data_IF_576750447405
#
_entry.id   IF_576750447405
#
_cell.length_a   1.000
_cell.length_b   1.000
_cell.length_c   1.000
_cell.angle_alpha   90.00
_cell.angle_beta   90.00
_cell.angle_gamma   90.00
#
_symmetry.space_group_name_H-M   'P 1'
#
loop_
_entity.id
_entity.type
_entity.pdbx_description
1 polymer ?
#
# COMPACT_ATOMS: atom_id res chain seq x y z
N UNK A 1 1.30 41.17 20.74
CA UNK A 1 -0.25 39.70 20.43
C UNK A 1 0.89 38.51 18.95
N UNK A 2 0.60 39.21 18.60
CA UNK A 2 1.04 38.60 16.86
C UNK A 2 2.63 37.80 16.95
N UNK A 3 3.66 38.60 17.22
CA UNK A 3 4.46 37.91 17.70
C UNK A 3 5.10 37.01 18.27
N UNK A 4 4.15 36.84 19.50
CA UNK A 4 4.21 35.84 20.56
C UNK A 4 3.77 34.40 20.17
N UNK A 5 2.54 34.90 19.76
CA UNK A 5 1.97 33.48 18.67
C UNK A 5 2.80 32.74 17.81
N UNK A 6 3.61 33.75 17.17
CA UNK A 6 4.91 33.16 15.69
C UNK A 6 5.86 32.35 16.50
N UNK A 7 6.23 32.73 17.54
CA UNK A 7 7.61 32.45 18.04
C UNK A 7 7.02 30.98 18.84
N UNK A 8 5.70 31.20 19.97
CA UNK A 8 5.38 30.14 20.54
C UNK A 8 4.79 28.54 19.30
N UNK A 9 4.69 29.17 18.06
CA UNK A 9 4.04 27.86 16.83
C UNK A 9 2.97 27.79 16.96
N UNK A 10 1.80 28.78 17.77
CA UNK A 10 0.50 28.48 18.17
C UNK A 10 -0.28 29.38 16.72
N UNK A 11 -0.51 28.55 16.12
CA UNK A 11 -1.53 29.02 15.13
C UNK A 11 -3.13 28.39 14.73
N UNK A 12 -4.00 29.00 14.49
CA UNK A 12 -5.76 28.46 14.44
C UNK A 12 -6.05 27.96 12.68
N UNK A 13 -4.80 27.41 12.21
CA UNK A 13 -5.19 26.86 11.01
C UNK A 13 -5.94 26.18 10.43
N UNK A 14 -6.91 26.09 9.54
CA UNK A 14 -7.33 24.97 8.97
C UNK A 14 -6.42 23.71 8.62
N UNK A 15 -6.50 22.50 9.30
CA UNK A 15 -5.53 21.16 8.97
C UNK A 15 -6.13 20.63 8.03
N UNK A 16 -5.46 20.39 6.93
CA UNK A 16 -6.32 19.10 5.78
C UNK A 16 -6.31 17.87 6.25
N UNK A 17 -7.48 17.45 6.35
CA UNK A 17 -8.07 16.57 6.79
C UNK A 17 -7.49 15.05 6.38
N UNK A 18 -6.81 13.98 7.29
CA UNK A 18 -7.31 12.71 6.89
C UNK A 18 -7.33 12.13 5.80
N UNK A 19 -6.27 11.82 4.32
CA UNK A 19 -6.87 11.00 3.74
C UNK A 19 -6.44 9.89 4.31
N UNK A 20 -7.83 9.13 3.86
CA UNK A 20 -8.33 7.63 5.02
C UNK A 20 -7.46 7.06 5.13
N UNK A 21 -7.57 6.24 6.22
CA UNK A 21 -6.22 5.82 6.95
C UNK A 21 -5.48 4.58 6.44
N UNK A 22 -4.22 5.05 6.13
CA UNK A 22 -3.72 4.09 4.61
C UNK A 22 -3.14 3.28 5.49
N UNK A 23 -3.26 3.12 6.56
CA UNK A 23 -1.87 2.24 7.71
C UNK A 23 -3.28 1.42 8.39
N UNK A 24 -3.39 -0.07 7.30
CA UNK A 24 -3.70 -0.67 7.95
C UNK A 24 -3.80 -0.77 9.51
N UNK A 25 -4.97 -1.11 10.61
CA UNK A 25 -4.66 -1.10 12.11
C UNK A 25 -3.25 -1.98 12.49
N UNK A 26 -2.90 -1.87 13.42
CA UNK A 26 -2.11 -2.78 13.72
C UNK A 26 -2.79 -3.96 14.55
N UNK A 27 -2.74 -5.46 13.93
CA UNK A 27 -3.32 -6.36 14.37
C UNK A 27 -2.80 -6.51 15.81
N UNK A 28 -3.41 -6.73 16.50
CA UNK A 28 -3.58 -6.83 18.25
C UNK A 28 -3.39 -8.50 17.77
N UNK A 29 -2.52 -9.47 17.79
CA UNK A 29 -2.35 -10.94 18.07
C UNK A 29 -2.98 -10.94 19.68
N UNK A 30 -4.23 -11.59 19.95
CA UNK A 30 -4.55 -12.46 21.33
C UNK A 30 -4.12 -13.32 20.99
N UNK A 31 -3.41 -14.15 22.25
CA UNK A 31 -3.22 -15.26 22.60
C UNK A 31 -4.10 -16.44 23.36
N UNK A 32 -4.45 -17.02 22.59
CA UNK A 32 -5.08 -18.20 23.09
C UNK A 32 -4.49 -18.69 24.88
N UNK A 33 -4.92 -18.92 25.94
CA UNK A 33 -4.49 -19.58 26.83
C UNK A 33 -4.63 -20.54 27.07
N UNK A 34 -5.65 -21.35 26.15
CA UNK A 34 -6.07 -22.94 26.42
C UNK A 34 -4.93 -23.80 25.38
N UNK A 35 -5.45 -24.51 26.56
CA UNK A 35 -4.18 -25.65 25.58
C UNK A 35 -4.55 -26.19 24.50
N UNK A 36 -3.54 -26.28 23.63
CA UNK A 36 -3.21 -26.74 22.25
C UNK A 36 -4.21 -28.05 21.88
N UNK A 37 -5.03 -28.01 21.05
CA UNK A 37 -5.87 -28.80 20.38
C UNK A 37 -4.72 -29.74 18.95
N UNK A 38 -3.89 -29.04 18.70
CA UNK A 38 -2.76 -29.99 17.61
C UNK A 38 -1.09 -30.64 18.43
N UNK A 39 -0.83 -31.33 18.11
CA UNK A 39 0.27 -32.48 19.08
C UNK A 39 1.73 -31.36 18.38
N UNK A 40 3.11 -31.68 18.81
CA UNK A 40 3.97 -30.93 18.25
C UNK A 40 4.09 -31.34 17.05
N UNK A 41 4.39 -32.42 16.64
CA UNK A 41 4.49 -33.03 15.22
C UNK A 41 4.05 -32.09 13.98
N UNK A 42 2.56 -32.60 14.46
CA UNK A 42 1.44 -31.51 13.35
C UNK A 42 2.03 -30.02 13.27
N UNK A 43 2.94 -29.71 14.28
CA UNK A 43 2.84 -27.43 14.21
C UNK A 43 4.14 -27.84 13.67
N UNK A 44 4.90 -28.60 14.03
CA UNK A 44 6.32 -28.30 12.95
C UNK A 44 6.10 -28.87 11.20
N UNK A 45 5.23 -30.02 11.29
CA UNK A 45 4.35 -29.58 9.46
C UNK A 45 3.84 -29.11 9.08
N UNK A 46 3.10 -28.03 9.82
CA UNK A 46 2.07 -26.83 9.31
C UNK A 46 3.60 -25.55 8.96
N UNK A 47 4.39 -25.98 10.12
CA UNK A 47 5.51 -24.25 10.29
C UNK A 47 6.45 -24.53 9.08
N UNK A 48 6.45 -25.91 8.82
CA UNK A 48 7.16 -26.21 7.46
C UNK A 48 6.92 -25.98 6.05
N UNK A 49 5.34 -26.62 5.98
CA UNK A 49 4.68 -26.28 4.55
C UNK A 49 4.44 -24.71 4.42
N UNK A 50 4.14 -24.12 5.47
CA UNK A 50 4.11 -22.51 5.55
C UNK A 50 5.41 -21.97 4.99
N UNK A 51 6.67 -22.43 5.77
CA UNK A 51 7.87 -22.03 5.31
C UNK A 51 8.48 -22.32 3.62
N UNK A 52 8.02 -23.35 3.55
CA UNK A 52 8.20 -24.13 1.75
C UNK A 52 7.27 -23.31 0.96
N UNK A 53 6.30 -22.65 1.24
CA UNK A 53 5.38 -21.86 0.64
C UNK A 53 4.20 -23.03 -0.29
N UNK A 54 3.83 -23.95 0.67
CA UNK A 54 3.23 -25.19 -0.11
C UNK A 54 1.78 -24.74 0.91
N UNK A 55 1.61 -24.63 1.64
CA UNK A 55 0.36 -24.36 2.50
C UNK A 55 0.19 -22.47 2.12
N UNK A 56 -1.51 -22.65 1.87
CA UNK A 56 -1.77 -20.86 1.76
C UNK A 56 -1.98 -20.42 3.87
N UNK A 57 -1.82 -19.12 3.75
CA UNK A 57 -1.82 -18.49 5.24
C UNK A 57 -2.62 -18.95 5.62
N UNK A 58 -2.84 -18.94 7.40
CA UNK A 58 -3.73 -19.46 8.06
C UNK A 58 -4.79 -18.17 8.16
N UNK A 59 -5.77 -18.92 7.86
CA UNK A 59 -7.00 -17.60 7.99
C UNK A 59 -7.21 -17.56 9.11
N UNK A 60 -7.57 -16.56 9.57
CA UNK A 60 -8.28 -16.87 11.24
C UNK A 60 -10.16 -16.64 11.07
N UNK A 61 -10.81 -17.49 11.93
CA UNK A 61 -12.12 -17.65 11.49
C UNK A 61 -12.72 -16.22 11.73
N UNK A 62 -11.91 -14.96 11.99
CA UNK A 62 -12.15 -13.48 11.92
C UNK A 62 -12.21 -13.36 10.54
N UNK A 63 -11.89 -13.65 9.75
CA UNK A 63 -11.39 -13.28 8.31
C UNK A 63 -12.44 -14.05 7.56
N UNK A 64 -12.73 -15.19 7.79
CA UNK A 64 -13.88 -15.68 7.11
C UNK A 64 -15.53 -15.32 7.13
N UNK A 65 -15.78 -14.82 8.54
CA UNK A 65 -16.69 -13.91 8.42
C UNK A 65 -16.95 -13.06 8.05
N UNK A 66 -15.43 -11.94 7.97
CA UNK A 66 -15.72 -10.83 7.56
C UNK A 66 -15.68 -10.93 6.09
N UNK A 67 -15.23 -11.67 5.25
CA UNK A 67 -15.53 -12.29 3.59
C UNK A 67 -16.99 -12.46 3.75
N UNK A 68 -17.40 -13.53 4.51
CA UNK A 68 -19.28 -13.98 4.38
C UNK A 68 -20.11 -11.96 4.50
N UNK A 69 -19.84 -11.55 6.16
CA UNK A 69 -20.63 -10.36 5.34
C UNK A 69 -20.43 -9.32 4.31
N UNK A 70 -19.02 -9.31 3.99
CA UNK A 70 -18.80 -8.64 3.21
C UNK A 70 -19.33 -8.74 1.35
N UNK A 71 -20.01 -10.45 1.49
CA UNK A 71 -20.59 -11.05 0.19
C UNK A 71 -22.00 -10.42 0.68
N UNK A 72 -22.60 -10.42 1.69
CA UNK A 72 -23.86 -10.75 1.77
C UNK A 72 -24.31 -8.67 1.93
N UNK A 73 -23.08 -8.29 2.52
CA UNK A 73 -22.98 -6.78 2.35
C UNK A 73 -23.21 -6.07 0.54
N UNK A 74 -22.40 -6.83 -0.29
CA UNK A 74 -22.36 -6.48 -1.77
C UNK A 74 -23.54 -6.75 -2.71
N UNK A 75 -24.35 -7.67 -2.24
CA UNK A 75 -25.63 -8.12 -2.49
C UNK A 75 -26.86 -7.47 -2.16
N UNK A 76 -26.67 -6.74 -1.02
CA UNK A 76 -27.84 -6.45 -0.48
C UNK A 76 -27.61 -4.55 -1.62
N UNK A 77 -26.65 -4.06 -1.17
CA UNK A 77 -26.10 -2.83 -2.09
C UNK A 77 -26.60 -3.19 -3.35
N UNK A 78 -26.14 -3.84 -4.33
CA UNK A 78 -26.38 -4.74 -5.74
C UNK A 78 -27.99 -3.95 -5.34
N UNK A 79 -28.68 -4.51 -5.04
CA UNK A 79 -30.43 -4.63 -4.61
C UNK A 79 -31.03 -3.39 -4.68
N UNK A 80 -30.24 -2.85 -3.21
CA UNK A 80 -30.43 -0.85 -3.09
C UNK A 80 -30.61 -0.12 -4.09
N UNK A 81 -29.17 -0.52 -5.06
CA UNK A 81 -28.61 0.25 -6.22
C UNK A 81 -30.04 0.08 -7.40
N UNK A 82 -30.48 -0.92 -7.70
CA UNK A 82 -31.48 -1.38 -8.76
C UNK A 82 -32.50 -0.91 -8.37
N UNK A 83 -33.39 -0.83 -6.88
CA UNK A 83 -34.05 -0.49 -6.35
C UNK A 83 -34.83 1.31 -6.63
N UNK A 84 -33.24 1.54 -6.47
CA UNK A 84 -33.02 3.24 -6.55
C UNK A 84 -32.84 3.74 -8.04
N UNK A 85 -33.01 2.90 -8.75
CA UNK A 85 -32.98 3.30 -10.08
C UNK A 85 -31.11 3.07 -10.65
N UNK A 86 -30.63 3.44 -10.00
CA UNK A 86 -29.30 3.89 -9.99
C UNK A 86 -28.80 4.96 -9.52
N UNK A 87 -29.74 5.58 -9.02
CA UNK A 87 -29.60 7.37 -8.37
C UNK A 87 -29.10 7.24 -7.53
N UNK A 88 -27.87 7.05 -7.01
CA UNK A 88 -26.91 6.98 -5.54
C UNK A 88 -25.62 7.95 -5.73
N UNK A 89 -25.14 8.49 -4.73
CA UNK A 89 -23.44 8.77 -4.68
C UNK A 89 -22.72 7.50 -5.08
N UNK A 90 -21.67 7.90 -5.57
CA UNK A 90 -20.74 6.92 -6.21
C UNK A 90 -19.96 5.81 -4.85
N UNK A 91 -19.18 4.89 -4.95
CA UNK A 91 -18.84 4.34 -4.04
C UNK A 91 -17.69 4.94 -3.56
N UNK A 92 -17.03 5.11 -2.33
CA UNK A 92 -15.94 5.63 -1.95
C UNK A 92 -14.36 4.72 -2.86
N UNK A 93 -13.65 5.64 -2.92
CA UNK A 93 -12.08 4.69 -3.61
C UNK A 93 -11.93 4.34 -2.87
N UNK A 94 -11.90 3.09 -3.00
CA UNK A 94 -10.97 2.58 -2.07
C UNK A 94 -9.62 1.69 -3.16
N UNK A 95 -8.06 1.97 -2.11
CA UNK A 95 -7.13 1.90 -2.90
C UNK A 95 -7.08 0.39 -3.21
N UNK A 96 -7.31 -0.68 -4.30
CA UNK A 96 -7.44 -1.69 -4.54
C UNK A 96 -6.12 -1.94 -5.43
N UNK A 97 -4.91 -2.86 -4.77
CA UNK A 97 -3.69 -3.50 -5.05
C UNK A 97 -3.96 -4.20 -6.43
N UNK A 98 -4.00 -3.76 -8.24
CA UNK A 98 -3.97 -5.26 -8.69
C UNK A 98 -2.30 -5.56 -9.26
N UNK A 99 -2.29 -6.75 -9.46
CA UNK A 99 -0.65 -7.30 -9.99
C UNK A 99 -1.02 -7.74 -11.20
N UNK A 100 -0.38 -7.00 -12.19
CA UNK A 100 -0.29 -7.07 -13.25
C UNK A 100 0.98 -8.21 -13.82
N UNK A 101 0.63 -9.43 -14.79
CA UNK A 101 1.67 -10.04 -15.15
C UNK A 101 2.43 -9.80 -16.44
N UNK A 102 4.12 -9.77 -16.95
CA UNK A 102 4.15 -9.32 -17.47
C UNK A 102 3.82 -10.61 -18.72
N UNK A 103 2.97 -10.19 -19.57
CA UNK A 103 1.92 -10.93 -21.10
C UNK A 103 2.09 -9.82 -22.36
N UNK A 104 1.89 -10.60 -22.95
CA UNK A 104 2.18 -9.67 -24.52
C UNK A 104 0.64 -9.25 -24.55
N UNK A 105 0.30 -7.72 -24.73
CA UNK A 105 -1.01 -7.56 -24.88
C UNK A 105 -2.40 -7.78 -25.65
N UNK A 106 -1.72 -9.00 -26.85
CA UNK A 106 -2.18 -9.55 -27.33
C UNK A 106 -3.38 -10.83 -26.89
N UNK A 107 -2.30 -11.83 -25.76
CA UNK A 107 -3.21 -12.76 -24.80
C UNK A 107 -4.59 -12.00 -23.76
N UNK A 108 -4.37 -10.47 -23.25
CA UNK A 108 -5.71 -10.20 -22.22
C UNK A 108 -6.84 -9.83 -23.57
N UNK A 109 -6.25 -9.35 -24.93
CA UNK A 109 -7.60 -9.41 -26.00
C UNK A 109 -7.98 -10.18 -26.54
N UNK A 110 -9.64 -10.08 -26.96
CA UNK A 110 -10.80 -10.75 -27.51
C UNK A 110 -10.39 -11.30 -28.84
N UNK A 111 -10.23 -12.93 -28.71
CA UNK A 111 -10.04 -12.99 -30.01
C UNK A 111 -10.61 -13.16 -31.44
N UNK A 112 -9.91 -11.44 -32.08
CA UNK A 112 -10.38 -11.10 -33.05
C UNK A 112 -9.02 -11.70 -34.14
N UNK A 113 -9.39 -12.40 -35.68
CA UNK A 113 -8.67 -12.73 -36.29
C UNK A 113 -7.21 -11.34 -36.82
N UNK A 114 -7.47 -10.11 -37.10
CA UNK A 114 -6.82 -9.63 -37.83
C UNK A 114 -5.65 -8.71 -36.72
N UNK A 115 -5.48 -9.49 -35.69
CA UNK A 115 -4.95 -8.16 -34.52
C UNK A 115 -3.37 -8.83 -34.62
N UNK A 116 -2.51 -7.59 -34.97
CA UNK A 116 -0.95 -8.30 -34.25
C UNK A 116 -0.67 -6.80 -33.74
N UNK A 117 -0.04 -7.34 -33.12
CA UNK A 117 0.75 -6.46 -31.85
C UNK A 117 1.90 -6.80 -31.02
N UNK A 118 3.12 -6.47 -31.08
CA UNK A 118 4.16 -7.29 -30.33
C UNK A 118 4.81 -6.68 -29.61
N UNK A 119 3.24 -5.72 -28.72
CA UNK A 119 3.53 -4.71 -27.44
C UNK A 119 3.56 -5.99 -26.32
N UNK A 120 4.60 -5.31 -25.54
CA UNK A 120 4.31 -6.29 -23.79
C UNK A 120 3.01 -5.19 -23.03
N UNK A 121 2.58 -5.72 -21.90
CA UNK A 121 1.64 -5.18 -20.85
C UNK A 121 2.64 -4.09 -19.94
N UNK A 122 3.95 -4.65 -19.83
CA UNK A 122 4.74 -4.16 -18.59
C UNK A 122 5.57 -2.89 -19.63
N UNK A 123 5.52 -1.62 -19.20
CA UNK A 123 6.41 -0.84 -19.32
C UNK A 123 7.99 -0.97 -18.75
N UNK A 124 9.08 -0.12 -20.33
CA UNK A 124 10.59 -0.58 -19.69
C UNK A 124 10.86 -0.26 -18.53
N UNK A 125 10.71 0.60 -18.00
CA UNK A 125 10.85 0.93 -16.34
C UNK A 125 10.04 0.36 -15.40
N UNK A 126 9.15 -0.52 -15.32
CA UNK A 126 8.87 -1.50 -14.41
C UNK A 126 9.65 -2.58 -14.51
N UNK A 127 10.10 -3.10 -15.98
CA UNK A 127 11.05 -4.24 -15.97
C UNK A 127 12.12 -3.68 -15.64
N UNK A 128 13.18 -2.49 -15.91
CA UNK A 128 14.25 -2.29 -15.69
C UNK A 128 14.17 -0.75 -15.34
N UNK A 129 14.44 -0.19 -13.74
CA UNK A 129 14.88 0.82 -13.38
C UNK A 129 16.12 1.65 -13.05
N UNK A 130 16.56 1.93 -14.63
CA UNK A 130 18.23 2.40 -14.73
C UNK A 130 18.46 3.64 -13.69
N UNK A 131 19.27 3.17 -12.59
CA UNK A 131 20.15 4.01 -11.89
C UNK A 131 21.00 4.68 -13.00
N UNK A 132 21.01 5.91 -13.72
CA UNK A 132 20.82 6.90 -15.12
C UNK A 132 22.85 6.66 -15.03
N UNK A 133 23.36 8.07 -14.96
CA UNK A 133 25.02 8.07 -14.96
C UNK A 133 25.10 7.92 -13.86
N UNK A 134 25.77 6.82 -13.14
CA UNK A 134 26.52 6.20 -12.21
C UNK A 134 27.21 6.45 -12.06
N UNK A 135 28.87 7.51 -11.55
CA UNK A 135 29.73 7.61 -11.18
C UNK A 135 30.29 7.51 -10.35
N UNK A 136 31.19 6.66 -9.47
CA UNK A 136 31.90 5.94 -8.85
C UNK A 136 32.27 7.43 -8.09
N UNK A 137 32.87 7.15 -6.62
CA UNK A 137 33.39 8.38 -5.70
C UNK A 137 34.81 8.90 -5.99
N UNK A 138 35.34 8.04 -6.74
CA UNK A 138 36.97 8.33 -7.40
C UNK A 138 36.87 8.90 -8.40
N UNK A 139 35.97 8.75 -9.11
CA UNK A 139 35.85 9.52 -10.72
C UNK A 139 35.25 10.88 -10.24
N UNK A 140 34.68 10.94 -8.99
CA UNK A 140 34.34 12.45 -8.89
C UNK A 140 35.19 13.55 -8.99
N UNK A 141 35.01 14.65 -9.02
CA UNK A 141 35.46 16.12 -8.91
C UNK A 141 35.13 16.50 -7.81
N UNK A 142 35.97 17.58 -7.03
CA UNK A 142 35.41 18.12 -5.43
C UNK A 142 34.29 18.99 -5.70
N UNK A 143 33.84 19.42 -6.84
CA UNK A 143 33.33 20.15 -7.03
C UNK A 143 31.62 19.59 -6.89
N UNK A 144 31.41 18.37 -8.04
CA UNK A 144 30.67 17.12 -8.03
C UNK A 144 30.25 16.55 -6.44
N UNK A 145 31.35 16.28 -5.54
CA UNK A 145 31.35 15.77 -4.57
C UNK A 145 30.29 16.69 -3.37
N UNK A 146 30.92 17.93 -3.59
CA UNK A 146 30.12 18.79 -2.60
C UNK A 146 28.59 18.95 -3.02
N UNK A 147 28.62 19.20 -4.77
CA UNK A 147 27.04 18.87 -5.00
C UNK A 147 26.22 17.88 -4.28
N UNK A 148 27.01 16.88 -4.63
CA UNK A 148 25.71 15.28 -4.03
C UNK A 148 25.75 15.51 -2.55
N UNK A 149 26.74 16.15 -2.07
CA UNK A 149 26.26 15.89 -0.19
C UNK A 149 25.19 17.23 -0.09
N UNK A 150 25.48 17.99 -0.76
CA UNK A 150 24.15 19.41 -0.59
C UNK A 150 23.12 19.02 -0.95
N UNK A 151 22.79 18.31 -2.60
CA UNK A 151 21.90 17.68 -2.81
C UNK A 151 21.10 16.23 -1.74
N UNK A 152 21.72 15.50 -1.33
CA UNK A 152 21.94 15.03 0.30
C UNK A 152 21.32 15.39 1.26
N UNK A 153 21.55 16.28 1.49
CA UNK A 153 21.62 17.12 3.06
C UNK A 153 19.87 17.72 2.68
N UNK A 154 19.96 18.41 1.41
CA UNK A 154 18.59 19.26 1.14
C UNK A 154 17.23 17.71 1.19
N UNK A 155 17.50 16.54 0.23
CA UNK A 155 16.37 15.54 0.32
C UNK A 155 16.55 15.11 1.44
N UNK A 156 17.34 15.06 2.84
CA UNK A 156 17.28 14.82 4.01
C UNK A 156 16.37 15.54 4.75
N UNK A 157 16.37 16.68 4.54
CA UNK A 157 15.76 17.91 5.30
C UNK A 157 14.63 17.71 4.90
N UNK A 158 14.13 18.02 3.67
CA UNK A 158 12.66 17.39 3.07
C UNK A 158 11.90 16.23 3.99
N UNK A 159 12.68 15.39 4.07
CA UNK A 159 11.86 14.32 4.49
C UNK A 159 11.80 14.06 5.75
N UNK A 160 12.71 14.83 6.52
CA UNK A 160 13.37 15.10 7.46
C UNK A 160 11.68 16.49 8.39
N UNK A 161 11.82 17.23 7.22
CA UNK A 161 10.42 18.17 7.63
C UNK A 161 8.72 17.26 7.24
N UNK A 162 8.51 16.63 6.11
CA UNK A 162 7.62 15.46 6.17
C UNK A 162 6.96 15.17 7.55
N UNK A 163 8.72 13.99 8.12
CA UNK A 163 8.18 13.18 8.91
C UNK A 163 7.80 14.14 10.44
N UNK A 164 8.61 14.42 10.75
CA UNK A 164 8.58 15.56 12.05
C UNK A 164 7.41 16.90 12.11
N UNK A 165 6.82 16.79 10.88
CA UNK A 165 5.20 17.68 10.56
C UNK A 165 4.47 16.74 11.55
N UNK A 166 4.03 17.38 12.74
CA UNK A 166 3.08 16.36 13.81
C UNK A 166 1.93 15.65 12.39
N UNK A 167 2.55 14.05 12.65
CA UNK A 167 1.63 13.34 12.33
C UNK A 167 0.38 13.65 13.60
N UNK A 168 -1.00 14.26 12.65
CA UNK A 168 -2.27 14.22 12.46
C UNK A 168 -2.54 13.59 14.03
N UNK A 169 -2.28 14.17 15.21
CA UNK A 169 -2.48 13.55 16.49
C UNK A 169 -4.18 14.14 16.66
N UNK A 170 -4.81 12.40 16.28
CA UNK A 170 -5.92 11.99 16.80
C UNK A 170 -6.07 12.06 18.15
N UNK A 171 -7.02 13.10 18.23
CA UNK A 171 -7.38 13.86 19.77
C UNK A 171 -8.84 12.51 19.54
N UNK A 172 -9.34 11.89 21.02
CA UNK A 172 -9.95 11.07 20.67
C UNK A 172 -11.79 12.29 21.31
#
# INVERSE_FOLDING_TARGET
MIKKRIAESHFDDVEKPSLLPSKAPKEHKELDETKSKKGLAELYEDDYAQKAGIAPAPLSISDELKEEANTLFKRICLKLDALSHFHFAPKPVIEDMSVQANVPALAMEEIAPVAVSDAAMLAPEEIFEGKGDVKEEGELTQAERKRRRANKKRRYAASHKERTAPAKLQKD
#
